data_IF_081722037496
#
_entry.id   IF_081722037496
#
_cell.length_a   1.000
_cell.length_b   1.000
_cell.length_c   1.000
_cell.angle_alpha   90.00
_cell.angle_beta   90.00
_cell.angle_gamma   90.00
#
_symmetry.space_group_name_H-M   'P 1'
#
loop_
_entity.id
_entity.type
_entity.pdbx_description
1 polymer ?
#
# COMPACT_ATOMS: atom_id res chain seq x y z
N UNK A 1 16.71 37.04 52.68
CA UNK A 1 15.38 36.16 52.12
C UNK A 1 16.01 36.64 50.50
N UNK A 2 17.05 36.60 49.95
CA UNK A 2 17.56 37.02 48.39
C UNK A 2 18.45 35.42 47.79
N UNK A 3 17.82 34.10 47.75
CA UNK A 3 19.00 32.87 47.28
C UNK A 3 17.82 32.10 46.58
N UNK A 4 16.11 32.07 46.95
CA UNK A 4 14.99 31.52 46.17
C UNK A 4 14.68 32.50 45.03
N UNK A 5 14.85 32.85 44.85
CA UNK A 5 14.14 33.81 43.09
C UNK A 5 15.44 33.58 42.07
N UNK A 6 16.27 33.67 42.06
CA UNK A 6 17.74 32.92 41.73
C UNK A 6 17.77 31.43 41.25
N UNK A 7 17.17 30.61 42.01
CA UNK A 7 16.74 28.85 41.41
C UNK A 7 15.47 29.11 40.32
N UNK A 8 15.17 29.78 40.65
CA UNK A 8 13.97 29.57 39.53
C UNK A 8 14.01 30.38 38.52
N UNK A 9 14.56 31.51 38.58
CA UNK A 9 14.70 31.76 37.14
C UNK A 9 15.99 30.98 36.58
N UNK A 10 16.14 30.70 37.20
CA UNK A 10 17.31 29.50 36.45
C UNK A 10 17.02 27.81 35.46
N UNK A 11 15.96 27.76 36.22
CA UNK A 11 15.31 26.70 36.02
C UNK A 11 14.71 26.86 34.66
N UNK A 12 13.60 28.29 34.43
CA UNK A 12 12.90 28.55 33.84
C UNK A 12 13.46 28.62 32.19
N UNK A 13 14.94 28.91 32.46
CA UNK A 13 15.53 29.12 31.47
C UNK A 13 16.12 27.61 30.82
N UNK A 14 16.72 26.88 31.66
CA UNK A 14 16.67 25.27 31.43
C UNK A 14 15.50 24.51 30.15
N UNK A 15 14.64 25.40 30.88
CA UNK A 15 13.19 24.49 30.25
C UNK A 15 13.12 24.53 28.84
N UNK A 16 13.16 26.62 28.73
CA UNK A 16 13.16 27.29 27.35
C UNK A 16 14.39 26.65 26.34
N UNK A 17 15.62 26.45 26.48
CA UNK A 17 16.39 26.01 26.17
C UNK A 17 16.52 24.58 25.81
N UNK A 18 16.67 23.70 26.32
CA UNK A 18 15.22 22.24 26.03
C UNK A 18 14.76 22.44 24.99
N UNK A 19 13.36 23.05 25.04
CA UNK A 19 12.11 23.17 24.36
C UNK A 19 13.37 23.14 23.09
N UNK A 20 13.74 24.68 22.89
CA UNK A 20 14.22 24.96 22.08
C UNK A 20 14.94 23.69 20.92
N UNK A 21 16.43 23.68 21.78
CA UNK A 21 16.52 21.87 21.29
C UNK A 21 16.00 20.91 20.79
N UNK A 22 14.88 20.36 21.40
CA UNK A 22 14.22 19.72 20.91
C UNK A 22 13.19 20.11 19.27
N UNK A 23 13.00 21.70 19.41
CA UNK A 23 12.45 21.97 18.28
C UNK A 23 13.14 22.01 17.10
N UNK A 24 14.47 22.64 17.51
CA UNK A 24 15.82 22.15 16.45
C UNK A 24 15.86 21.24 15.93
N UNK A 25 15.72 20.11 16.96
CA UNK A 25 16.24 18.81 16.60
C UNK A 25 14.79 17.92 15.65
N UNK A 26 14.21 18.20 15.51
CA UNK A 26 12.83 18.11 15.20
C UNK A 26 12.64 18.78 13.52
N UNK A 27 13.31 19.88 13.78
CA UNK A 27 13.37 20.92 12.54
C UNK A 27 14.20 20.61 11.85
N UNK A 28 15.75 19.78 12.62
CA UNK A 28 17.28 19.16 11.21
C UNK A 28 16.19 17.54 10.70
N UNK A 29 15.49 17.11 11.51
CA UNK A 29 15.31 15.67 11.29
C UNK A 29 14.10 16.22 10.33
N UNK A 30 13.63 16.84 10.03
CA UNK A 30 12.82 17.38 8.74
C UNK A 30 14.14 17.82 8.11
N UNK A 31 14.46 16.71 7.32
CA UNK A 31 15.76 17.08 6.02
C UNK A 31 15.12 18.30 5.27
N UNK A 32 16.21 18.60 4.37
CA UNK A 32 15.66 19.98 3.51
C UNK A 32 14.45 19.84 2.91
N UNK A 33 13.28 20.36 3.37
CA UNK A 33 12.16 20.49 3.36
C UNK A 33 11.90 20.20 2.06
N UNK A 34 10.89 18.93 1.26
CA UNK A 34 10.86 18.21 0.33
C UNK A 34 9.42 19.29 -0.15
N UNK A 35 9.97 20.63 -0.93
CA UNK A 35 9.43 21.87 -1.23
C UNK A 35 8.26 20.95 -2.39
N UNK A 36 6.86 21.30 -2.08
CA UNK A 36 5.89 21.27 -3.08
C UNK A 36 6.09 20.62 -4.47
N UNK A 37 6.10 19.57 -4.77
CA UNK A 37 6.65 19.07 -6.02
C UNK A 37 5.96 19.71 -7.27
N UNK A 38 6.57 20.55 -7.85
CA UNK A 38 6.44 21.49 -8.83
C UNK A 38 5.41 21.13 -9.64
N UNK A 39 4.85 19.92 -9.54
CA UNK A 39 3.04 19.28 -10.04
C UNK A 39 1.95 20.39 -9.15
N UNK A 40 2.45 20.69 -7.91
CA UNK A 40 1.49 21.86 -7.21
C UNK A 40 0.12 22.57 -8.63
N UNK A 41 0.67 22.88 -9.23
CA UNK A 41 0.42 24.41 -10.60
C UNK A 41 -0.91 22.90 -11.65
N UNK A 42 -0.82 22.03 -11.88
CA UNK A 42 -1.55 21.17 -12.45
C UNK A 42 -2.99 21.24 -11.98
N UNK A 43 -3.14 21.06 -10.32
CA UNK A 43 -4.64 21.60 -9.67
C UNK A 43 -5.52 23.01 -10.61
N UNK A 44 -4.68 23.97 -11.07
CA UNK A 44 -5.76 25.05 -11.74
C UNK A 44 -5.60 24.79 -13.02
N UNK A 45 -5.19 23.76 -13.86
CA UNK A 45 -5.43 23.30 -15.18
C UNK A 45 -6.59 22.60 -15.17
N UNK A 46 -5.81 21.18 -14.51
CA UNK A 46 -7.14 19.63 -14.43
C UNK A 46 -8.28 20.22 -13.98
N UNK A 47 -8.73 21.24 -12.39
CA UNK A 47 -9.84 21.91 -12.30
C UNK A 47 -10.38 20.86 -11.47
N UNK A 48 -11.99 20.17 -12.04
CA UNK A 48 -12.77 19.03 -11.02
C UNK A 48 -12.20 17.90 -11.68
N UNK A 49 -10.87 17.79 -12.22
CA UNK A 49 -10.22 16.06 -12.55
C UNK A 49 -9.79 16.01 -11.01
N UNK A 50 -10.31 13.98 -10.67
CA UNK A 50 -9.47 13.33 -9.85
C UNK A 50 -7.91 12.79 -10.72
N UNK A 51 -6.85 13.04 -9.82
CA UNK A 51 -5.63 12.39 -10.48
C UNK A 51 -4.34 12.43 -9.20
N UNK A 52 -3.44 11.62 -9.06
CA UNK A 52 -2.36 11.75 -8.19
C UNK A 52 -1.87 13.24 -7.98
N UNK A 53 -1.91 13.76 -9.41
CA UNK A 53 -1.55 15.46 -9.55
C UNK A 53 -2.55 15.83 -8.74
N UNK A 54 -3.91 15.97 -8.51
CA UNK A 54 -4.36 16.61 -8.13
C UNK A 54 -5.05 16.42 -6.58
N UNK A 55 -4.40 15.26 -6.27
CA UNK A 55 -4.81 14.64 -4.28
C UNK A 55 -3.60 15.56 -3.39
N UNK A 56 -2.90 16.36 -4.19
CA UNK A 56 -1.82 16.51 -2.84
C UNK A 56 -0.64 15.51 -2.38
N UNK A 57 -0.49 14.30 -2.85
CA UNK A 57 -0.20 12.89 -2.58
C UNK A 57 1.62 13.17 -2.96
N UNK A 58 2.36 12.73 -1.84
CA UNK A 58 3.73 12.56 -2.40
C UNK A 58 3.76 11.70 -3.47
N UNK A 59 5.15 11.64 -4.40
CA UNK A 59 4.83 10.29 -5.07
C UNK A 59 5.50 8.96 -4.06
N UNK A 60 5.87 7.93 -4.84
CA UNK A 60 6.48 7.04 -4.18
C UNK A 60 7.54 6.55 -3.98
N UNK A 61 8.24 6.58 -3.28
CA UNK A 61 9.70 6.54 -3.11
C UNK A 61 10.16 5.12 -3.85
N UNK A 62 11.33 4.95 -4.32
CA UNK A 62 12.20 4.01 -4.97
C UNK A 62 11.75 2.59 -4.70
N UNK A 63 12.24 2.13 -3.00
CA UNK A 63 11.88 0.80 -2.50
C UNK A 63 10.29 0.77 -2.59
N UNK A 64 9.74 2.07 -2.35
CA UNK A 64 8.03 1.63 -2.26
C UNK A 64 7.74 1.23 -3.77
N UNK A 65 8.18 1.63 -5.01
CA UNK A 65 7.94 1.80 -6.43
C UNK A 65 8.79 0.28 -6.57
N UNK A 66 9.57 -0.04 -6.52
CA UNK A 66 10.05 -1.29 -6.43
C UNK A 66 9.49 -2.43 -5.98
N UNK A 67 8.92 -2.14 -4.66
CA UNK A 67 8.00 -3.06 -4.02
C UNK A 67 7.18 -2.98 -4.75
N UNK A 68 5.88 -2.37 -5.00
CA UNK A 68 4.84 -2.41 -5.71
C UNK A 68 4.54 -3.17 -7.10
N UNK A 69 5.90 -2.52 -7.94
CA UNK A 69 6.14 -3.71 -9.28
C UNK A 69 6.31 -5.49 -9.12
N UNK A 70 7.10 -5.33 -7.97
CA UNK A 70 7.36 -7.18 -8.08
C UNK A 70 6.41 -7.80 -7.24
N UNK A 71 4.97 -6.98 -6.50
CA UNK A 71 3.67 -7.65 -6.07
C UNK A 71 3.02 -7.37 -7.07
N UNK A 72 2.76 -6.68 -8.13
CA UNK A 72 1.91 -6.57 -9.02
C UNK A 72 0.80 -7.84 -9.67
N UNK A 73 1.73 -8.91 -9.90
CA UNK A 73 1.29 -10.15 -10.24
C UNK A 73 0.55 -10.89 -9.05
N UNK A 74 0.53 -10.50 -8.37
CA UNK A 74 -0.39 -10.91 -6.78
C UNK A 74 -2.09 -10.65 -7.29
N UNK A 75 -1.79 -9.29 -7.25
CA UNK A 75 -3.31 -8.47 -7.16
C UNK A 75 -4.46 -9.88 -8.29
N UNK A 76 -5.05 -10.32 -7.85
CA UNK A 76 -6.34 -10.84 -8.34
C UNK A 76 -7.28 -9.88 -8.76
N UNK A 77 -7.34 -8.97 -8.76
CA UNK A 77 -8.57 -7.54 -9.25
C UNK A 77 -7.36 -7.16 -10.17
N UNK A 78 -7.95 -6.35 -10.94
CA UNK A 78 -7.05 -6.01 -12.04
C UNK A 78 -7.17 -4.29 -11.94
N UNK A 79 -8.25 -4.04 -10.86
CA UNK A 79 -8.37 -2.72 -10.58
C UNK A 79 -7.14 -2.14 -9.65
N UNK A 80 -7.16 -3.08 -8.63
CA UNK A 80 -6.02 -2.93 -7.93
C UNK A 80 -4.67 -2.86 -8.58
N UNK A 81 -3.93 -3.87 -9.32
CA UNK A 81 -2.84 -3.30 -10.41
C UNK A 81 -2.98 -2.32 -10.73
N UNK A 82 -3.89 -1.75 -11.18
CA UNK A 82 -4.32 -0.65 -12.06
C UNK A 82 -4.05 0.94 -11.46
N UNK A 83 -4.46 0.65 -10.12
CA UNK A 83 -3.92 1.61 -8.98
C UNK A 83 -2.69 1.66 -8.77
N UNK A 84 -2.16 0.76 -8.35
CA UNK A 84 -0.40 0.34 -8.05
C UNK A 84 0.20 1.33 -9.51
N UNK A 85 -0.36 0.93 -10.35
CA UNK A 85 0.24 1.42 -12.02
C UNK A 85 -0.20 2.96 -11.79
N UNK A 86 -1.13 3.64 -11.68
CA UNK A 86 -1.16 4.89 -11.30
C UNK A 86 -0.07 5.26 -10.48
N UNK A 87 0.11 4.62 -9.63
CA UNK A 87 0.93 5.67 -8.26
C UNK A 87 2.47 5.81 -9.43
N UNK A 88 3.16 4.16 -9.77
CA UNK A 88 4.08 3.52 -9.84
C UNK A 88 4.23 5.40 -11.11
N UNK A 89 3.24 5.04 -12.20
CA UNK A 89 2.99 6.16 -13.31
C UNK A 89 3.35 8.16 -13.11
N UNK A 90 2.76 8.28 -11.96
CA UNK A 90 2.74 9.43 -11.29
C UNK A 90 4.00 9.77 -10.35
N UNK A 91 5.16 8.67 -9.97
CA UNK A 91 6.05 8.89 -9.32
C UNK A 91 7.59 8.76 -10.35
N UNK A 92 7.13 8.18 -11.71
CA UNK A 92 8.15 7.66 -12.64
C UNK A 92 8.20 9.21 -12.97
N UNK A 93 6.93 9.84 -13.38
CA UNK A 93 6.74 11.46 -13.84
C UNK A 93 7.51 12.05 -13.25
N UNK A 94 7.20 12.28 -12.06
CA UNK A 94 8.23 13.23 -10.69
C UNK A 94 9.44 12.72 -10.87
N UNK A 95 10.20 11.36 -10.84
CA UNK A 95 11.14 11.23 -11.11
C UNK A 95 12.07 12.07 -12.76
N UNK A 96 11.19 12.49 -13.79
CA UNK A 96 11.59 12.82 -14.86
C UNK A 96 11.35 11.53 -15.97
N UNK A 97 11.19 10.52 -15.40
CA UNK A 97 11.29 9.76 -16.08
C UNK A 97 9.91 8.96 -17.12
N UNK A 98 9.48 10.39 -18.02
CA UNK A 98 8.69 10.49 -18.87
C UNK A 98 7.88 9.20 -19.52
N UNK A 99 8.66 8.55 -20.06
CA UNK A 99 8.34 7.03 -20.78
C UNK A 99 7.64 6.32 -20.17
N UNK A 100 8.05 5.86 -19.08
CA UNK A 100 7.89 4.89 -18.50
C UNK A 100 6.88 5.25 -17.41
N UNK A 101 6.72 6.53 -16.97
CA UNK A 101 5.34 6.90 -16.72
C UNK A 101 3.90 6.57 -17.71
N UNK A 102 4.01 6.96 -19.02
CA UNK A 102 3.28 6.29 -19.76
C UNK A 102 3.51 5.25 -20.16
N UNK A 103 4.68 4.48 -20.20
CA UNK A 103 4.43 2.69 -19.74
C UNK A 103 3.25 1.90 -19.27
N UNK A 104 3.51 2.84 -17.81
CA UNK A 104 2.55 2.55 -16.81
C UNK A 104 1.05 3.20 -17.69
N UNK A 105 0.60 3.95 -17.75
CA UNK A 105 -0.69 4.45 -17.91
C UNK A 105 -1.16 3.58 -19.07
N UNK A 106 -0.58 3.55 -20.21
CA UNK A 106 -0.73 2.54 -21.41
C UNK A 106 -1.50 1.43 -21.14
N UNK A 107 -0.55 0.35 -19.79
CA UNK A 107 -1.09 -0.48 -19.21
C UNK A 107 -2.15 -0.60 -18.31
N UNK A 108 -2.62 0.48 -17.50
CA UNK A 108 -3.96 0.87 -17.22
C UNK A 108 -4.92 1.14 -18.48
N UNK A 109 -4.76 1.59 -19.41
CA UNK A 109 -5.70 1.61 -20.07
C UNK A 109 -5.84 0.33 -20.96
N UNK A 110 -5.07 -0.44 -20.68
CA UNK A 110 -4.73 -2.12 -21.55
C UNK A 110 -5.99 -2.91 -20.56
N UNK A 111 -5.84 -2.67 -18.76
CA UNK A 111 -6.73 -3.58 -18.29
C UNK A 111 -8.35 -2.57 -18.43
N UNK A 112 -8.38 -1.23 -18.64
CA UNK A 112 -9.74 -0.51 -19.04
C UNK A 112 -10.64 -1.30 -20.12
N UNK A 113 -9.92 -1.96 -21.19
CA UNK A 113 -10.24 -2.47 -22.50
C UNK A 113 -9.64 -4.12 -22.41
N UNK A 114 -9.94 -4.43 -21.27
CA UNK A 114 -9.66 -5.99 -21.70
C UNK A 114 -11.24 -6.78 -21.02
N UNK A 115 -11.89 -5.68 -20.67
CA UNK A 115 -13.49 -6.14 -21.52
C UNK A 115 -13.84 -7.19 -22.33
N UNK A 116 -13.10 -6.60 -23.84
CA UNK A 116 -13.46 -6.89 -24.88
C UNK A 116 -12.78 -7.55 -25.30
N UNK A 117 -11.64 -8.31 -25.00
CA UNK A 117 -10.29 -9.37 -25.16
C UNK A 117 -10.77 -10.89 -24.99
N UNK A 118 -11.16 -11.39 -25.79
CA UNK A 118 -11.20 -12.98 -25.31
C UNK A 118 -10.11 -13.73 -25.14
N UNK A 119 -9.38 -13.67 -23.95
CA UNK A 119 -8.14 -13.79 -23.60
C UNK A 119 -7.95 -15.16 -22.38
N UNK A 120 -7.67 -16.20 -22.33
CA UNK A 120 -7.64 -17.06 -21.76
C UNK A 120 -6.37 -16.59 -20.39
N UNK A 121 -5.82 -15.67 -20.97
CA UNK A 121 -4.67 -14.47 -19.86
C UNK A 121 -5.72 -13.53 -18.56
N UNK A 122 -6.66 -13.65 -18.92
CA UNK A 122 -7.57 -12.39 -17.90
C UNK A 122 -9.10 -13.36 -17.23
N UNK A 123 -9.11 -12.48 -16.15
CA UNK A 123 -10.34 -13.41 -15.53
C UNK A 123 -11.53 -12.73 -16.51
N UNK A 124 -12.63 -13.69 -16.37
CA UNK A 124 -13.91 -13.26 -17.39
C UNK A 124 -14.24 -11.61 -16.94
N UNK A 125 -14.87 -11.51 -18.08
CA UNK A 125 -15.79 -10.15 -17.55
C UNK A 125 -15.78 -9.52 -16.40
N UNK A 126 -15.25 -8.98 -15.90
CA UNK A 126 -15.46 -8.42 -14.39
C UNK A 126 -16.43 -7.16 -14.76
N UNK A 127 -17.69 -7.51 -13.90
CA UNK A 127 -18.89 -6.58 -13.73
C UNK A 127 -18.73 -5.21 -13.34
N UNK A 128 -17.62 -5.16 -12.53
CA UNK A 128 -16.75 -4.28 -11.76
C UNK A 128 -16.41 -3.25 -12.62
N UNK A 129 -15.62 -3.80 -13.90
CA UNK A 129 -15.15 -2.74 -14.53
C UNK A 129 -16.49 -2.25 -16.02
N UNK A 130 -17.49 -3.09 -15.93
CA UNK A 130 -18.59 -2.46 -17.28
C UNK A 130 -19.46 -1.30 -16.12
N UNK A 131 -19.48 -1.48 -14.79
CA UNK A 131 -20.38 -0.59 -14.04
C UNK A 131 -19.32 0.52 -13.52
N UNK A 132 -17.62 0.67 -13.42
CA UNK A 132 -16.75 1.70 -12.54
C UNK A 132 -16.35 1.86 -14.00
N UNK A 133 -16.26 1.40 -15.07
CA UNK A 133 -15.06 1.72 -16.02
C UNK A 133 -15.04 3.40 -16.00
N UNK A 134 -16.15 4.31 -16.26
CA UNK A 134 -15.80 5.60 -16.29
C UNK A 134 -14.97 6.08 -15.04
N UNK A 135 -15.45 5.57 -14.15
CA UNK A 135 -14.72 6.35 -13.11
C UNK A 135 -13.34 5.73 -12.88
N UNK A 136 -12.62 4.50 -13.33
CA UNK A 136 -11.42 4.56 -13.38
C UNK A 136 -10.87 5.17 -14.50
N UNK A 137 -11.61 4.98 -15.57
CA UNK A 137 -10.72 5.75 -17.14
C UNK A 137 -10.58 7.20 -16.73
N UNK A 138 -11.56 8.10 -15.72
CA UNK A 138 -12.02 9.69 -15.00
C UNK A 138 -10.25 9.81 -14.63
N UNK A 139 -9.79 8.55 -13.57
CA UNK A 139 -8.35 8.86 -13.01
C UNK A 139 -7.31 8.80 -14.18
N UNK A 140 -7.20 7.51 -14.97
CA UNK A 140 -6.42 7.49 -16.23
C UNK A 140 -6.06 8.96 -16.89
N UNK A 141 -7.40 9.04 -17.49
CA UNK A 141 -7.44 10.20 -18.47
C UNK A 141 -6.59 11.35 -18.03
N UNK A 142 -6.99 11.94 -16.67
CA UNK A 142 -6.87 12.91 -15.75
C UNK A 142 -5.36 12.70 -15.42
N UNK A 143 -4.59 11.60 -15.43
CA UNK A 143 -3.38 11.31 -14.85
C UNK A 143 -2.48 11.55 -16.04
N UNK A 144 -2.84 11.06 -17.42
CA UNK A 144 -2.13 11.16 -18.69
C UNK A 144 -1.86 12.79 -18.89
N UNK A 145 -3.47 13.54 -18.81
CA UNK A 145 -3.19 15.00 -18.98
C UNK A 145 -2.49 15.54 -18.25
N UNK A 146 -2.53 15.13 -17.02
CA UNK A 146 -1.51 16.02 -15.66
C UNK A 146 -0.21 15.46 -16.32
N UNK A 147 0.42 14.45 -17.15
CA UNK A 147 1.33 14.06 -17.07
C UNK A 147 1.95 14.88 -18.93
N UNK A 148 1.17 15.31 -19.71
CA UNK A 148 1.15 16.16 -20.88
C UNK A 148 1.18 17.83 -20.84
N UNK A 149 0.97 18.24 -19.49
CA UNK A 149 1.34 19.79 -19.09
C UNK A 149 2.47 19.66 -19.04
N UNK A 150 2.87 20.40 -19.81
CA UNK A 150 4.59 21.50 -19.81
C UNK A 150 4.51 21.86 -18.26
N UNK A 151 6.35 20.62 -18.22
CA UNK A 151 6.76 21.09 -16.79
C UNK A 151 7.02 22.70 -16.81
N UNK A 152 6.72 23.52 -15.88
CA UNK A 152 7.55 24.33 -15.51
C UNK A 152 9.10 24.09 -15.54
N UNK A 153 9.70 23.57 -16.23
CA UNK A 153 10.81 23.81 -16.09
C UNK A 153 11.97 25.58 -15.55
N UNK A 154 11.37 25.62 -14.09
CA UNK A 154 12.03 26.80 -13.67
C UNK A 154 13.76 26.03 -13.71
N UNK A 155 14.53 26.54 -14.12
CA UNK A 155 15.99 26.38 -14.21
C UNK A 155 16.58 24.77 -14.38
N UNK A 156 17.29 24.12 -15.32
CA UNK A 156 18.67 24.23 -15.06
C UNK A 156 19.65 24.21 -16.16
N UNK A 157 18.94 25.18 -17.43
CA UNK A 157 20.42 25.29 -18.26
C UNK A 157 19.84 26.87 -18.83
N UNK A 158 21.04 27.43 -18.69
CA UNK A 158 20.84 28.34 -19.07
C UNK A 158 20.69 29.31 -20.56
N UNK A 159 19.83 28.17 -20.81
CA UNK A 159 19.07 28.29 -22.94
C UNK A 159 17.71 29.29 -21.48
N UNK A 160 17.00 30.03 -22.13
CA UNK A 160 15.81 30.13 -22.32
C UNK A 160 14.86 29.73 -23.20
N UNK A 161 14.74 28.43 -22.97
CA UNK A 161 13.37 27.91 -23.53
C UNK A 161 12.09 29.02 -23.11
N UNK A 162 12.08 29.71 -24.45
CA UNK A 162 10.17 30.13 -24.49
C UNK A 162 9.50 30.07 -23.56
N UNK A 163 9.02 30.12 -22.55
CA UNK A 163 7.96 29.54 -21.95
C UNK A 163 6.56 30.15 -23.14
N UNK A 164 6.48 28.64 -23.13
CA UNK A 164 4.88 28.84 -23.85
C UNK A 164 4.17 28.65 -22.79
N UNK A 165 3.45 30.57 -22.46
CA UNK A 165 2.48 31.05 -21.99
C UNK A 165 1.42 29.87 -21.37
N UNK A 166 1.50 29.27 -22.34
CA UNK A 166 -0.26 28.38 -22.99
C UNK A 166 -0.07 26.87 -23.07
N UNK A 167 -0.55 26.14 -22.12
CA UNK A 167 -0.32 24.71 -22.76
C UNK A 167 -0.52 24.53 -23.87
N UNK A 168 0.23 23.14 -24.87
CA UNK A 168 -0.55 23.07 -26.01
C UNK A 168 -2.17 22.82 -25.92
N UNK A 169 -2.72 23.50 -27.11
CA UNK A 169 -4.02 23.64 -27.40
C UNK A 169 -4.55 22.35 -26.95
N UNK A 170 -3.92 21.18 -27.52
CA UNK A 170 -4.03 19.80 -27.99
C UNK A 170 -4.31 19.25 -26.47
N UNK A 171 -4.04 19.52 -25.55
CA UNK A 171 -4.06 19.28 -24.36
C UNK A 171 -4.99 19.38 -23.75
N UNK A 172 -5.02 20.81 -23.75
CA UNK A 172 -6.21 21.58 -23.19
C UNK A 172 -7.35 21.11 -23.98
N UNK A 173 -7.94 20.94 -24.89
CA UNK A 173 -9.02 20.10 -26.00
C UNK A 173 -9.35 19.05 -25.43
N UNK A 174 -8.18 18.19 -25.06
CA UNK A 174 -8.18 16.65 -24.48
C UNK A 174 -9.20 16.77 -22.76
N UNK A 175 -7.89 17.69 -22.29
CA UNK A 175 -8.50 17.96 -20.81
C UNK A 175 -10.39 18.29 -20.74
N UNK A 176 -10.94 18.79 -21.74
CA UNK A 176 -12.10 19.64 -21.63
C UNK A 176 -13.67 18.11 -21.84
N UNK A 177 -12.53 16.92 -23.01
CA UNK A 177 -13.27 15.91 -23.37
C UNK A 177 -13.42 14.79 -21.63
N UNK A 178 -12.48 14.84 -20.67
CA UNK A 178 -12.42 14.15 -19.64
C UNK A 178 -14.02 14.88 -18.83
N UNK A 179 -14.91 14.11 -18.01
CA UNK A 179 -16.15 14.35 -17.83
C UNK A 179 -15.82 14.79 -16.35
N UNK A 180 -16.21 16.11 -15.74
CA UNK A 180 -15.26 16.34 -14.36
C UNK A 180 -16.27 15.24 -13.58
N UNK A 181 -15.20 15.33 -12.11
CA UNK A 181 -15.65 14.45 -11.08
C UNK A 181 -17.14 14.52 -10.87
N UNK A 182 -17.58 16.12 -10.56
CA UNK A 182 -18.81 15.96 -9.76
C UNK A 182 -19.90 15.53 -10.34
N UNK A 183 -19.58 15.14 -11.92
CA UNK A 183 -20.43 14.59 -13.17
C UNK A 183 -20.51 13.72 -13.03
N UNK A 184 -19.59 12.82 -12.59
CA UNK A 184 -19.82 11.39 -12.89
C UNK A 184 -20.96 10.80 -11.98
N UNK A 185 -21.25 9.77 -12.59
CA UNK A 185 -22.07 8.81 -11.57
C UNK A 185 -22.04 8.45 -10.65
N UNK A 186 -22.69 8.17 -9.22
CA UNK A 186 -22.57 7.76 -8.13
C UNK A 186 -21.02 7.44 -7.90
N UNK A 187 -21.99 6.11 -8.58
CA UNK A 187 -20.37 4.67 -8.65
C UNK A 187 -19.41 4.46 -9.21
N UNK A 188 -19.52 5.61 -9.96
CA UNK A 188 -18.08 6.10 -10.40
C UNK A 188 -17.65 7.02 -9.93
N UNK A 189 -17.95 7.82 -9.13
CA UNK A 189 -17.40 9.06 -8.28
C UNK A 189 -16.78 7.70 -7.00
N UNK A 190 -17.75 7.08 -6.56
CA UNK A 190 -16.88 5.73 -5.74
C UNK A 190 -15.99 5.01 -5.94
N UNK A 191 -16.02 4.92 -7.08
CA UNK A 191 -14.35 3.94 -7.67
C UNK A 191 -13.25 5.03 -8.39
N UNK A 192 -13.39 6.57 -8.46
CA UNK A 192 -12.03 7.16 -8.48
C UNK A 192 -12.02 7.69 -7.08
N UNK A 193 -12.43 7.56 -6.06
CA UNK A 193 -11.75 7.96 -4.89
C UNK A 193 -11.11 6.69 -4.08
N UNK A 194 -11.77 5.61 -4.72
CA UNK A 194 -11.37 4.39 -4.20
C UNK A 194 -10.07 4.26 -4.74
N UNK A 195 -9.55 4.67 -6.12
CA UNK A 195 -7.90 4.91 -6.44
C UNK A 195 -7.69 5.91 -5.95
N UNK A 196 -8.13 6.78 -5.40
CA UNK A 196 -7.48 7.57 -4.42
C UNK A 196 -7.09 7.51 -3.14
N UNK A 197 -7.89 6.45 -2.59
CA UNK A 197 -7.77 5.76 -1.32
C UNK A 197 -6.35 5.10 -1.09
N UNK A 198 -5.88 4.56 -2.18
CA UNK A 198 -4.35 4.38 -1.99
C UNK A 198 -3.00 4.87 -1.69
N UNK A 199 -3.83 6.36 -1.81
CA UNK A 199 -2.40 7.25 -1.86
C UNK A 199 -2.32 8.12 -0.46
N UNK A 200 -3.45 7.48 0.26
CA UNK A 200 -3.98 8.62 2.04
C UNK A 200 -3.14 7.31 2.92
N UNK A 201 -3.23 8.41 4.09
CA UNK A 201 -2.86 8.18 5.20
C UNK A 201 -3.91 7.01 5.71
N UNK A 202 -3.66 6.40 6.94
CA UNK A 202 -4.88 5.22 7.20
C UNK A 202 -5.89 5.83 7.96
N UNK A 203 -5.86 7.10 8.43
CA UNK A 203 -6.70 7.87 8.70
C UNK A 203 -7.89 8.30 7.88
N UNK A 204 -7.26 8.85 6.71
CA UNK A 204 -7.75 9.71 5.23
C UNK A 204 -8.44 8.19 4.91
N UNK A 205 -7.72 7.09 4.52
CA UNK A 205 -8.31 5.92 3.80
C UNK A 205 -9.59 5.83 4.30
N UNK A 206 -9.95 5.14 5.58
CA UNK A 206 -11.54 5.03 6.38
C UNK A 206 -12.14 6.23 5.84
N UNK A 207 -11.91 7.36 6.33
CA UNK A 207 -13.23 8.37 6.08
C UNK A 207 -13.29 7.92 4.49
N UNK A 208 -12.52 8.02 3.85
CA UNK A 208 -12.50 8.30 1.94
C UNK A 208 -13.47 6.74 1.65
N UNK A 209 -13.02 5.89 2.38
CA UNK A 209 -13.82 4.61 2.04
C UNK A 209 -15.14 4.46 2.46
N UNK A 210 -14.96 5.06 3.73
CA UNK A 210 -16.72 5.34 4.09
C UNK A 210 -17.75 5.76 3.27
N UNK A 211 -16.71 7.06 2.83
CA UNK A 211 -17.23 7.59 1.68
C UNK A 211 -17.78 7.26 0.22
N UNK A 212 -17.00 6.00 0.26
CA UNK A 212 -17.05 5.46 -1.41
C UNK A 212 -18.30 4.41 -1.20
N UNK A 213 -18.69 3.88 0.51
CA UNK A 213 -19.95 3.32 1.06
C UNK A 213 -20.74 3.31 1.11
N UNK A 214 -21.38 4.97 1.33
CA UNK A 214 -22.42 6.10 1.15
C UNK A 214 -22.65 6.41 -0.19
N UNK A 215 -21.60 6.11 -1.02
CA UNK A 215 -21.75 6.64 -2.74
C UNK A 215 -22.15 5.71 -3.31
N UNK A 216 -21.66 4.32 -3.12
CA UNK A 216 -22.58 3.02 -3.49
C UNK A 216 -22.53 1.24 -2.25
N UNK A 217 -23.02 1.60 -1.30
CA UNK A 217 -23.56 0.71 -0.55
C UNK A 217 -23.31 -0.76 -0.90
N UNK A 218 -24.16 -1.25 -2.07
CA UNK A 218 -23.86 -2.87 -2.66
C UNK A 218 -22.20 -3.27 -3.05
N UNK A 219 -21.18 -2.72 -3.21
CA UNK A 219 -20.65 -2.52 -3.59
C UNK A 219 -19.53 -3.57 -2.66
N UNK A 220 -19.28 -4.84 -3.20
CA UNK A 220 -18.22 -5.64 -2.23
C UNK A 220 -17.26 -5.30 -2.30
N UNK A 221 -16.26 -4.57 -3.29
CA UNK A 221 -14.97 -4.46 -3.58
C UNK A 221 -14.55 -3.03 -2.79
N UNK A 222 -15.74 -2.10 -2.16
CA UNK A 222 -15.68 -1.10 -0.84
C UNK A 222 -15.30 -1.86 0.44
N UNK A 223 -16.11 -2.40 0.75
CA UNK A 223 -16.45 -3.36 1.58
C UNK A 223 -15.04 -4.32 2.34
N UNK A 224 -14.72 -5.12 1.03
CA UNK A 224 -13.20 -5.83 1.12
C UNK A 224 -12.24 -4.84 1.50
N UNK A 225 -11.73 -3.35 0.72
CA UNK A 225 -11.40 -2.28 1.46
C UNK A 225 -11.39 -2.37 2.64
N UNK A 226 -12.53 -1.68 2.81
CA UNK A 226 -12.42 -1.10 4.13
C UNK A 226 -12.21 -2.44 5.79
N UNK A 227 -13.01 -3.33 5.43
CA UNK A 227 -12.24 -4.24 6.18
C UNK A 227 -10.77 -4.96 6.28
N UNK A 228 -9.84 -4.74 4.80
CA UNK A 228 -8.94 -4.90 4.95
C UNK A 228 -7.88 -3.57 5.58
N UNK A 229 -8.12 -2.24 4.95
CA UNK A 229 -8.21 -1.09 6.15
C UNK A 229 -8.21 -1.35 7.82
N UNK A 230 -9.14 -1.65 8.26
CA UNK A 230 -9.40 -2.04 9.47
C UNK A 230 -8.44 -3.13 10.30
N UNK A 231 -8.36 -4.09 9.39
CA UNK A 231 -7.05 -5.02 9.56
C UNK A 231 -6.34 -4.80 9.87
N UNK A 232 -5.48 -4.11 8.69
CA UNK A 232 -4.27 -3.92 8.59
C UNK A 232 -3.90 -2.17 9.87
N UNK A 233 -4.84 -1.59 10.11
CA UNK A 233 -4.89 -0.80 11.65
C UNK A 233 -4.38 -1.35 12.73
N UNK A 234 -5.33 -2.45 12.83
CA UNK A 234 -5.44 -3.72 14.09
C UNK A 234 -3.86 -4.28 14.18
N UNK A 235 -3.34 -4.54 13.35
CA UNK A 235 -2.01 -5.51 13.00
C UNK A 235 -0.85 -4.35 13.27
N UNK A 236 -0.92 -2.88 12.97
CA UNK A 236 0.02 -1.82 13.07
C UNK A 236 -0.08 -1.12 14.76
N UNK A 237 -1.10 -1.06 15.44
CA UNK A 237 -1.84 -1.25 16.64
C UNK A 237 -0.75 -2.45 17.72
N UNK A 238 -1.04 -3.92 17.01
CA UNK A 238 -0.70 -4.86 17.64
C UNK A 238 1.14 -4.22 17.61
N UNK A 239 1.80 -4.34 16.70
CA UNK A 239 3.21 -4.06 16.33
C UNK A 239 3.47 -3.10 17.06
N UNK A 240 3.02 -1.81 17.09
CA UNK A 240 4.00 -0.64 18.25
C UNK A 240 3.43 -0.96 19.45
N UNK A 241 2.77 -2.16 20.10
CA UNK A 241 2.65 -2.15 21.17
C UNK A 241 3.23 -3.19 21.98
N UNK A 242 4.09 -3.82 21.14
CA UNK A 242 5.58 -5.09 22.24
C UNK A 242 6.10 -4.45 22.97
N UNK A 243 6.19 -4.29 24.41
CA UNK A 243 7.48 -4.14 24.68
C UNK A 243 8.48 -4.67 25.02
N UNK A 244 9.91 -4.51 25.52
CA UNK A 244 11.11 -5.27 25.40
C UNK A 244 10.51 -6.40 26.55
N UNK A 245 9.63 -6.63 27.35
CA UNK A 245 9.91 -8.13 28.03
C UNK A 245 7.84 -8.70 26.90
N UNK A 246 7.77 -8.29 25.81
CA UNK A 246 7.05 -9.09 25.69
C UNK A 246 5.85 -9.37 25.40
N UNK A 247 5.53 -8.08 26.60
CA UNK A 247 3.85 -7.80 27.18
C UNK A 247 3.20 -6.97 25.69
N UNK A 248 2.53 -7.00 25.16
CA UNK A 248 1.34 -6.37 24.48
C UNK A 248 0.46 -5.30 25.10
N UNK A 249 0.28 -4.06 25.27
CA UNK A 249 -0.13 -3.01 25.86
C UNK A 249 -1.57 -2.86 24.60
N UNK A 250 -2.70 -2.25 24.92
CA UNK A 250 -3.86 -2.31 23.62
C UNK A 250 -4.56 -1.31 24.23
N UNK A 251 -4.00 0.19 23.24
CA UNK A 251 -4.80 1.40 23.77
C UNK A 251 -6.34 1.27 22.87
N UNK A 252 -6.84 0.99 24.04
CA UNK A 252 -8.66 0.99 23.71
C UNK A 252 -8.35 2.52 23.86
N UNK A 253 -9.30 3.28 22.69
CA UNK A 253 -9.64 4.66 22.85
C UNK A 253 -11.79 4.18 23.00
N UNK A 254 -11.88 4.81 24.15
CA UNK A 254 -13.37 4.89 25.01
C UNK A 254 -14.08 5.54 23.97
N UNK A 255 -15.74 5.44 23.55
CA UNK A 255 -16.60 6.12 23.03
C UNK A 255 -16.47 7.59 23.63
N UNK A 256 -15.73 7.99 24.99
CA UNK A 256 -16.07 9.19 25.54
C UNK A 256 -14.48 9.81 25.19
N UNK A 257 -13.34 9.04 24.24
CA UNK A 257 -12.09 9.48 23.69
C UNK A 257 -11.29 9.47 24.34
N UNK A 258 -11.20 8.67 25.42
CA UNK A 258 -9.96 8.56 26.57
C UNK A 258 -9.30 7.18 26.22
N UNK A 259 -8.55 7.35 26.08
CA UNK A 259 -7.61 5.39 25.75
C UNK A 259 -7.15 5.20 27.35
N UNK A 260 -7.67 4.20 27.40
CA UNK A 260 -7.41 2.93 27.89
C UNK A 260 -6.46 2.67 27.90
N UNK A 261 -5.57 1.76 28.39
CA UNK A 261 -3.97 1.01 28.34
C UNK A 261 -4.23 -0.21 29.13
N UNK A 262 -4.71 -1.20 28.23
CA UNK A 262 -4.92 -2.39 28.76
C UNK A 262 -3.64 -3.82 28.64
N UNK A 263 -3.18 -4.16 29.88
CA UNK A 263 -2.14 -4.87 29.76
C UNK A 263 -2.84 -6.43 29.67
N UNK A 264 -1.94 -7.08 28.52
CA UNK A 264 -2.40 -8.38 27.84
C UNK A 264 -1.87 -8.46 26.61
N UNK A 265 -1.44 -10.19 26.49
CA UNK A 265 -1.43 -10.85 25.20
C UNK A 265 -1.88 -10.80 24.39
N UNK A 266 -3.09 -10.16 23.98
CA UNK A 266 -4.27 -10.59 23.23
C UNK A 266 -3.36 -9.72 21.75
N UNK A 267 -3.45 -10.72 20.59
CA UNK A 267 -3.61 -10.68 19.36
C UNK A 267 -5.21 -9.38 19.49
N UNK A 268 -5.72 -8.40 19.29
CA UNK A 268 -6.45 -8.05 18.98
C UNK A 268 -6.98 -8.43 18.04
N UNK A 269 -8.39 -9.48 19.15
CA UNK A 269 -9.41 -10.50 18.08
C UNK A 269 -10.43 -9.09 17.20
N UNK A 270 -10.51 -9.79 15.57
CA UNK A 270 -11.13 -8.72 14.78
C UNK A 270 -12.70 -8.14 15.14
N UNK A 271 -12.75 -7.01 14.64
CA UNK A 271 -13.80 -6.00 15.38
C UNK A 271 -15.61 -6.89 14.68
N UNK A 272 -16.37 -6.99 14.98
CA UNK A 272 -17.27 -7.70 14.14
C UNK A 272 -17.96 -6.73 13.16
N UNK A 273 -17.54 -5.38 12.85
CA UNK A 273 -17.53 -4.44 11.87
C UNK A 273 -16.54 -5.30 10.63
N UNK A 274 -15.29 -5.68 11.36
CA UNK A 274 -14.20 -6.42 10.24
C UNK A 274 -14.81 -7.31 9.58
N UNK A 275 -15.62 -8.20 10.58
CA UNK A 275 -15.98 -9.53 10.03
C UNK A 275 -17.30 -9.32 9.22
N UNK A 276 -17.91 -8.22 9.70
CA UNK A 276 -19.25 -7.83 9.03
C UNK A 276 -19.26 -7.44 7.41
N UNK A 277 -18.31 -6.75 7.10
CA UNK A 277 -17.86 -5.95 6.11
C UNK A 277 -17.03 -7.03 5.11
N UNK A 278 -16.34 -7.63 5.56
CA UNK A 278 -15.50 -8.83 4.95
C UNK A 278 -16.55 -10.35 4.46
N UNK A 279 -17.73 -10.28 5.44
CA UNK A 279 -18.51 -11.50 5.10
C UNK A 279 -19.23 -10.93 4.04
N UNK A 280 -19.96 -9.41 4.16
CA UNK A 280 -21.01 -9.18 3.00
C UNK A 280 -19.77 -8.37 1.65
N UNK A 281 -18.86 -8.44 1.65
CA UNK A 281 -17.99 -8.18 0.68
C UNK A 281 -17.97 -9.83 -0.08
N UNK A 282 -17.63 -10.65 0.51
CA UNK A 282 -17.55 -12.08 0.23
C UNK A 282 -18.93 -12.41 -0.28
N UNK A 283 -20.08 -12.37 -0.09
CA UNK A 283 -21.12 -12.74 -0.48
C UNK A 283 -21.26 -12.16 -1.69
N UNK A 284 -20.95 -10.51 -1.74
CA UNK A 284 -21.09 -9.85 -2.97
C UNK A 284 -20.58 -10.45 -4.11
N UNK A 285 -18.74 -10.41 -4.01
CA UNK A 285 -18.28 -10.88 -4.99
C UNK A 285 -17.24 -12.20 -4.37
N UNK A 286 -17.13 -13.28 -4.68
CA UNK A 286 -16.85 -14.56 -3.88
C UNK A 286 -15.77 -14.51 -4.71
N UNK A 287 -14.14 -14.05 -4.74
CA UNK A 287 -12.82 -14.11 -5.68
C UNK A 287 -11.85 -14.43 -4.92
N UNK A 288 -10.65 -14.88 -5.04
CA UNK A 288 -9.76 -14.65 -4.17
C UNK A 288 -9.98 -14.05 -3.39
N UNK A 289 -9.54 -12.56 -3.78
CA UNK A 289 -8.87 -11.66 -2.38
C UNK A 289 -10.23 -11.20 -1.53
N UNK A 290 -11.26 -11.31 -1.61
CA UNK A 290 -12.46 -11.64 -0.34
C UNK A 290 -12.30 -12.84 0.28
N UNK A 291 -12.03 -14.21 -0.24
CA UNK A 291 -11.99 -15.13 0.29
C UNK A 291 -11.10 -15.33 1.10
N UNK A 292 -9.76 -14.93 0.36
CA UNK A 292 -8.13 -14.89 1.45
C UNK A 292 -7.99 -13.84 2.59
N UNK A 293 -8.90 -12.74 2.98
CA UNK A 293 -8.77 -11.68 3.59
C UNK A 293 -9.96 -12.02 4.62
N UNK A 294 -11.00 -12.12 4.25
CA UNK A 294 -11.87 -13.06 5.08
C UNK A 294 -11.58 -14.20 5.92
N UNK A 295 -10.86 -15.39 5.05
CA UNK A 295 -10.20 -16.81 6.24
C UNK A 295 -9.11 -15.80 6.96
N UNK A 296 -8.43 -14.95 6.64
CA UNK A 296 -7.03 -14.65 7.27
C UNK A 296 -8.00 -13.83 8.90
N UNK A 297 -8.84 -13.14 8.43
CA UNK A 297 -9.43 -12.60 9.80
C UNK A 297 -10.41 -13.51 10.46
N UNK A 298 -10.90 -14.55 10.24
CA UNK A 298 -11.47 -15.41 10.64
C UNK A 298 -10.44 -16.36 11.66
N UNK A 299 -9.47 -16.98 10.83
CA UNK A 299 -8.40 -17.77 11.54
C UNK A 299 -7.89 -16.54 12.83
N UNK A 300 -8.23 -15.50 12.80
CA UNK A 300 -7.53 -14.19 14.21
C UNK A 300 -8.72 -14.54 15.01
N UNK A 301 -9.95 -14.90 14.87
CA UNK A 301 -10.65 -15.01 15.93
C UNK A 301 -10.82 -16.71 16.35
N UNK A 302 -10.78 -16.71 17.87
CA UNK A 302 -10.96 -17.47 18.35
C UNK A 302 -12.38 -18.59 18.04
N UNK A 303 -13.35 -17.44 17.92
CA UNK A 303 -14.68 -17.99 17.54
C UNK A 303 -14.96 -18.40 16.38
N UNK A 304 -14.33 -17.97 15.07
CA UNK A 304 -14.43 -18.19 14.03
C UNK A 304 -13.30 -19.12 13.25
N UNK A 305 -12.28 -19.44 13.89
CA UNK A 305 -11.02 -20.08 13.73
C UNK A 305 -11.32 -21.58 12.43
N UNK A 306 -12.40 -22.01 12.74
CA UNK A 306 -12.78 -23.29 12.10
C UNK A 306 -13.47 -23.17 10.88
N UNK A 307 -13.90 -22.00 10.58
CA UNK A 307 -14.71 -21.16 9.59
C UNK A 307 -13.41 -20.78 8.17
N UNK A 308 -12.70 -19.42 9.27
CA UNK A 308 -11.56 -19.45 8.48
C UNK A 308 -10.86 -20.35 7.64
N UNK A 309 -10.37 -21.82 8.47
CA UNK A 309 -9.68 -22.65 7.97
C UNK A 309 -10.36 -23.21 6.89
N UNK A 310 -11.90 -23.79 6.43
CA UNK A 310 -12.37 -24.46 5.54
C UNK A 310 -12.71 -23.18 4.45
N UNK A 311 -12.43 -21.87 4.80
CA UNK A 311 -12.39 -20.99 3.64
C UNK A 311 -11.00 -21.06 2.92
N UNK A 312 -10.50 -20.79 3.80
CA UNK A 312 -8.23 -21.23 3.24
C UNK A 312 -8.57 -22.19 2.15
N UNK A 313 -9.03 -23.43 2.84
CA UNK A 313 -8.80 -25.12 2.34
C UNK A 313 -9.65 -24.25 1.14
N UNK A 314 -10.46 -23.89 0.73
CA UNK A 314 -11.92 -23.27 -0.07
C UNK A 314 -11.39 -22.92 -1.61
N UNK A 315 -10.97 -21.59 -1.03
CA UNK A 315 -9.81 -20.61 -1.40
C UNK A 315 -8.62 -21.30 -2.47
N UNK A 316 -7.75 -22.77 -1.81
CA UNK A 316 -6.45 -22.65 -2.37
C UNK A 316 -7.08 -24.06 -3.40
N UNK A 317 -8.57 -24.73 -2.84
CA UNK A 317 -9.08 -25.65 -4.09
C UNK A 317 -9.54 -25.37 -5.27
N UNK A 318 -9.94 -23.90 -5.01
CA UNK A 318 -11.61 -22.84 -5.95
C UNK A 318 -10.01 -22.35 -7.06
N UNK A 319 -8.87 -22.11 -6.62
CA UNK A 319 -7.45 -21.08 -7.06
C UNK A 319 -6.45 -21.84 -7.09
N UNK A 320 -5.95 -22.81 -7.65
CA UNK A 320 -5.08 -23.62 -7.17
C UNK A 320 -3.73 -23.40 -7.61
N UNK A 321 -3.75 -22.55 -9.01
CA UNK A 321 -3.01 -21.35 -9.21
C UNK A 321 -2.55 -20.47 -9.66
N UNK A 322 -4.01 -19.62 -8.78
CA UNK A 322 -3.35 -18.19 -8.82
C UNK A 322 -2.51 -17.64 -7.18
N UNK A 323 -1.64 -17.06 -8.02
CA UNK A 323 -0.69 -16.37 -7.22
C UNK A 323 -1.47 -15.11 -5.92
N UNK A 324 -2.27 -14.72 -5.90
CA UNK A 324 -2.34 -14.18 -5.10
C UNK A 324 -3.09 -14.95 -3.58
N UNK A 325 -3.65 -16.28 -3.97
CA UNK A 325 -3.91 -17.04 -2.57
C UNK A 325 -3.01 -17.71 -2.05
N UNK A 326 -2.31 -18.73 -2.77
CA UNK A 326 -0.58 -19.14 -2.61
C UNK A 326 0.04 -18.47 -1.84
N UNK A 327 -0.17 -17.01 -1.52
CA UNK A 327 0.78 -15.73 -1.50
C UNK A 327 0.37 -15.56 -0.04
N UNK A 328 -1.10 -15.49 -0.15
CA UNK A 328 -2.29 -15.21 1.25
C UNK A 328 -2.06 -16.08 2.01
N UNK A 329 -2.04 -17.25 1.18
CA UNK A 329 -2.15 -18.66 2.27
C UNK A 329 -0.70 -18.93 3.26
N UNK A 330 0.59 -18.16 2.63
CA UNK A 330 1.93 -18.35 3.15
C UNK A 330 1.89 -17.37 4.26
N UNK A 331 1.03 -16.44 3.83
CA UNK A 331 1.10 -15.57 4.76
C UNK A 331 -0.18 -15.84 6.22
N UNK A 332 -0.57 -16.62 5.68
CA UNK A 332 -1.60 -17.41 6.91
C UNK A 332 -1.04 -18.12 7.66
N UNK A 333 -0.76 -19.00 7.08
CA UNK A 333 0.60 -20.39 7.11
C UNK A 333 1.05 -20.46 8.77
N UNK A 334 1.82 -19.51 8.86
CA UNK A 334 2.56 -19.48 10.17
C UNK A 334 1.82 -19.11 11.38
N UNK A 335 0.74 -18.78 11.64
CA UNK A 335 -0.32 -18.17 12.46
C UNK A 335 -1.13 -19.11 12.91
N UNK A 336 -1.03 -20.48 11.78
CA UNK A 336 -1.64 -21.27 12.03
C UNK A 336 -0.70 -22.84 11.99
N UNK A 337 0.02 -22.77 12.38
CA UNK A 337 1.37 -23.40 12.60
C UNK A 337 0.84 -24.76 11.95
N UNK A 338 0.71 -24.49 10.36
CA UNK A 338 0.84 -25.98 9.69
C UNK A 338 2.09 -26.30 9.77
N UNK A 339 2.63 -27.82 8.90
CA UNK A 339 3.66 -28.63 9.35
C UNK A 339 4.61 -28.01 7.88
N UNK A 340 5.54 -27.64 8.28
CA UNK A 340 6.43 -26.88 7.34
C UNK A 340 6.81 -27.83 6.25
N UNK A 341 6.62 -29.20 5.99
CA UNK A 341 6.54 -29.33 4.63
C UNK A 341 5.79 -29.35 3.52
N UNK A 342 4.53 -29.06 4.06
CA UNK A 342 3.14 -27.89 3.30
C UNK A 342 3.60 -26.85 3.07
N UNK A 343 4.16 -26.19 4.16
CA UNK A 343 4.31 -24.29 3.90
C UNK A 343 5.51 -24.68 3.08
N UNK A 344 6.76 -25.45 2.70
CA UNK A 344 7.49 -25.56 2.56
C UNK A 344 7.36 -25.98 0.21
N UNK A 345 6.61 -26.71 0.16
CA UNK A 345 5.86 -27.21 -0.80
C UNK A 345 5.21 -26.17 -1.60
N UNK A 346 4.12 -24.99 -0.92
CA UNK A 346 3.52 -23.89 -0.85
C UNK A 346 4.13 -23.08 -1.60
N UNK A 347 5.59 -22.36 -1.21
CA UNK A 347 6.74 -21.89 -1.40
C UNK A 347 6.55 -22.06 -2.41
N UNK A 348 7.73 -23.07 -2.95
CA UNK A 348 8.20 -24.02 -4.32
C UNK A 348 6.97 -23.80 -5.25
N UNK A 349 5.87 -24.13 -5.25
CA UNK A 349 4.60 -24.09 -5.82
C UNK A 349 4.86 -22.75 -6.53
N UNK A 350 4.84 -21.91 -5.19
CA UNK A 350 4.24 -20.39 -5.90
C UNK A 350 5.38 -19.93 -6.67
N UNK A 351 6.61 -20.38 -6.23
CA UNK A 351 8.20 -19.97 -7.29
C UNK A 351 7.89 -20.41 -8.56
N UNK A 352 7.33 -21.79 -8.61
CA UNK A 352 7.18 -22.07 -9.95
C UNK A 352 6.39 -20.79 -10.66
N UNK A 353 5.14 -20.29 -10.53
CA UNK A 353 4.27 -19.42 -11.00
C UNK A 353 4.49 -18.20 -10.97
N UNK A 354 5.56 -17.62 -10.34
CA UNK A 354 6.10 -16.22 -9.91
C UNK A 354 7.79 -16.41 -9.77
N UNK A 355 8.58 -16.71 -10.73
CA UNK A 355 9.81 -17.33 -10.92
C UNK A 355 10.42 -15.93 -11.26
N UNK A 356 10.22 -14.14 -11.46
CA UNK A 356 10.47 -13.21 -11.48
C UNK A 356 10.53 -12.34 -10.40
N UNK A 357 9.87 -13.34 -9.41
CA UNK A 357 9.42 -12.11 -8.42
C UNK A 357 10.33 -12.07 -6.89
N UNK A 358 11.22 -10.96 -6.85
CA UNK A 358 11.99 -11.18 -5.65
C UNK A 358 11.36 -11.29 -4.32
N UNK A 359 9.98 -10.89 -4.03
CA UNK A 359 9.97 -11.80 -2.57
C UNK A 359 9.27 -12.54 -1.92
N UNK A 360 8.99 -13.40 -3.37
CA UNK A 360 8.90 -15.09 -2.59
C UNK A 360 10.12 -15.80 -2.58
N UNK A 361 10.93 -15.19 -2.63
CA UNK A 361 12.52 -15.75 -2.70
C UNK A 361 13.14 -15.51 -1.10
N UNK A 362 12.89 -13.79 -1.29
CA UNK A 362 12.96 -13.55 0.59
C UNK A 362 12.53 -14.51 1.27
N UNK A 363 11.17 -13.82 1.07
CA UNK A 363 10.08 -14.59 2.45
C UNK A 363 10.22 -16.16 2.49
N UNK A 364 10.83 -17.47 1.53
CA UNK A 364 11.51 -18.63 1.82
C UNK A 364 12.17 -18.10 2.68
N UNK A 365 13.77 -17.73 2.03
CA UNK A 365 15.03 -17.48 2.55
C UNK A 365 14.93 -17.13 4.20
N UNK A 366 13.85 -15.91 4.52
CA UNK A 366 13.75 -15.67 6.01
C UNK A 366 13.14 -17.01 6.67
N UNK A 367 12.15 -17.74 6.00
CA UNK A 367 11.41 -18.77 6.59
C UNK A 367 12.79 -19.82 7.02
N UNK A 368 13.94 -20.16 6.32
CA UNK A 368 14.80 -20.95 6.32
C UNK A 368 15.69 -20.47 7.63
N UNK A 369 16.28 -18.96 7.32
CA UNK A 369 16.91 -18.55 8.44
C UNK A 369 16.50 -18.73 9.50
N UNK A 370 14.85 -18.21 9.69
CA UNK A 370 14.49 -18.39 11.18
C UNK A 370 14.39 -19.54 11.85
N UNK A 371 14.68 -21.08 11.07
CA UNK A 371 14.60 -22.58 11.50
C UNK A 371 16.43 -22.50 11.66
N UNK A 372 17.10 -21.78 11.68
CA UNK A 372 18.50 -21.72 11.53
C UNK A 372 19.37 -22.38 10.27
N UNK A 373 18.61 -22.55 8.69
CA UNK A 373 19.08 -23.18 7.72
C UNK A 373 19.90 -22.33 7.06
N UNK A 374 20.77 -21.56 7.71
CA UNK A 374 21.53 -20.50 7.12
C UNK A 374 21.77 -21.01 5.40
N UNK A 375 22.46 -21.88 5.25
CA UNK A 375 22.66 -22.48 3.68
C UNK A 375 21.77 -22.40 2.86
N UNK A 376 20.71 -22.75 2.97
CA UNK A 376 19.50 -22.81 2.14
C UNK A 376 19.25 -21.32 2.29
N UNK A 377 18.95 -20.41 3.14
CA UNK A 377 18.64 -19.17 3.23
C UNK A 377 19.04 -18.19 1.90
N UNK A 378 20.81 -18.37 2.42
CA UNK A 378 21.76 -17.33 1.85
C UNK A 378 21.18 -17.68 0.17
N UNK A 379 21.38 -18.65 -1.06
CA UNK A 379 21.20 -18.87 -2.35
C UNK A 379 19.71 -18.08 -2.65
N UNK A 380 18.67 -18.18 -1.80
CA UNK A 380 17.18 -17.36 -2.02
C UNK A 380 17.38 -15.62 -2.26
N UNK A 381 18.03 -15.34 -0.85
CA UNK A 381 18.33 -13.85 -0.86
C UNK A 381 19.18 -13.86 -1.98
N UNK A 382 19.97 -14.16 -2.60
CA UNK A 382 20.68 -14.14 -3.99
C UNK A 382 20.09 -14.39 -5.01
N UNK A 383 19.41 -14.88 -5.32
CA UNK A 383 18.30 -14.77 -5.91
C UNK A 383 17.52 -13.78 -5.72
N UNK A 384 16.63 -13.30 -5.14
CA UNK A 384 15.46 -12.52 -5.11
C UNK A 384 15.73 -11.15 -5.44
N UNK A 385 17.79 -11.16 -5.20
CA UNK A 385 18.28 -9.66 -5.37
C UNK A 385 18.62 -9.66 -7.10
N UNK A 386 18.76 -10.63 -7.56
CA UNK A 386 18.84 -11.01 -8.54
C UNK A 386 17.71 -10.62 -9.59
N UNK A 387 16.25 -10.81 -9.18
CA UNK A 387 14.99 -10.54 -9.67
C UNK A 387 15.03 -9.24 -9.80
N UNK A 388 14.40 -8.62 -8.43
CA UNK A 388 14.64 -7.23 -8.32
C UNK A 388 15.74 -6.77 -6.85
N UNK A 389 16.58 -6.08 -7.05
CA UNK A 389 17.03 -5.50 -6.14
C UNK A 389 16.87 -5.16 -5.38
N UNK A 390 16.15 -3.50 -5.44
CA UNK A 390 15.67 -2.69 -4.99
C UNK A 390 14.25 -3.11 -4.29
N UNK A 391 13.44 -4.42 -4.69
CA UNK A 391 12.30 -5.06 -4.15
C UNK A 391 12.74 -5.40 -3.12
N UNK A 392 13.84 -6.41 -2.88
CA UNK A 392 14.43 -7.86 -2.03
C UNK A 392 15.12 -6.71 -0.93
N UNK A 393 15.37 -5.50 -1.37
CA UNK A 393 16.45 -4.73 -0.41
C UNK A 393 15.37 -4.06 0.76
N UNK A 394 14.16 -3.53 -0.02
CA UNK A 394 13.10 -3.06 0.66
C UNK A 394 11.71 -4.40 1.87
N UNK A 395 12.12 -5.63 1.13
CA UNK A 395 11.26 -6.15 2.20
C UNK A 395 12.58 -6.66 3.15
N UNK A 396 13.62 -7.09 2.66
CA UNK A 396 14.60 -7.13 3.73
C UNK A 396 14.86 -6.19 5.29
N UNK A 397 14.84 -5.24 4.74
CA UNK A 397 14.45 -3.91 5.51
C UNK A 397 13.07 -3.63 6.34
N UNK A 398 11.85 -3.81 5.98
CA UNK A 398 10.89 -3.88 6.28
C UNK A 398 10.86 -5.19 7.57
N UNK A 399 11.61 -5.91 7.32
CA UNK A 399 11.63 -7.84 7.97
C UNK A 399 12.80 -7.15 9.54
N UNK A 400 13.79 -6.23 9.11
CA UNK A 400 14.84 -5.74 9.92
C UNK A 400 14.01 -5.32 10.81
N UNK A 401 13.30 -4.12 10.42
CA UNK A 401 12.07 -3.38 11.60
C UNK A 401 11.52 -4.10 12.32
N UNK A 402 11.23 -5.33 12.15
CA UNK A 402 9.82 -6.38 12.77
C UNK A 402 10.67 -7.60 13.46
N UNK A 403 11.98 -7.34 13.44
CA UNK A 403 13.23 -8.29 14.43
C UNK A 403 13.94 -7.38 15.11
N UNK A 404 13.11 -7.00 16.23
CA UNK A 404 14.29 -6.25 16.79
C UNK A 404 15.18 -7.21 17.73
N UNK A 405 15.48 -8.41 17.18
CA UNK A 405 16.36 -9.74 18.29
C UNK A 405 17.81 -9.80 18.16
N UNK A 406 17.91 -9.30 16.42
CA UNK A 406 18.98 -9.92 16.08
C UNK A 406 20.36 -9.06 15.76
N UNK A 407 20.99 -7.83 16.58
CA UNK A 407 21.77 -7.10 15.85
C UNK A 407 23.20 -7.90 15.17
N UNK A 408 23.10 -8.67 15.00
CA UNK A 408 24.46 -9.51 14.55
C UNK A 408 24.28 -10.27 13.01
N UNK A 409 23.16 -10.74 12.30
CA UNK A 409 22.68 -10.64 11.60
C UNK A 409 22.65 -9.89 10.10
N UNK A 410 22.72 -8.58 10.32
CA UNK A 410 23.18 -7.76 9.04
C UNK A 410 24.75 -7.04 9.08
N UNK A 411 24.94 -7.09 9.86
CA UNK A 411 26.48 -6.41 9.59
C UNK A 411 27.59 -7.54 8.51
N UNK A 412 27.03 -8.94 8.36
CA UNK A 412 28.24 -9.75 8.10
C UNK A 412 27.21 -9.43 6.24
N UNK A 413 26.09 -9.31 6.17
CA UNK A 413 25.72 -8.84 4.94
C UNK A 413 26.10 -7.49 4.26
N UNK A 414 26.16 -6.83 5.18
CA UNK A 414 26.81 -4.93 4.48
C UNK A 414 28.03 -5.55 4.32
N UNK A 415 28.65 -6.51 5.03
CA UNK A 415 30.18 -6.62 4.72
C UNK A 415 30.69 -7.09 3.38
N UNK A 416 30.03 -8.60 2.92
CA UNK A 416 29.59 -8.87 1.88
C UNK A 416 29.17 -7.81 0.27
N UNK A 417 29.18 -7.05 0.45
CA UNK A 417 28.66 -5.80 -0.46
C UNK A 417 30.04 -4.51 -0.36
N UNK A 418 30.74 -4.67 -0.16
CA UNK A 418 32.42 -4.26 -0.56
C UNK A 418 33.38 -5.29 -0.84
#
# INVERSE_FOLDING_TARGET
MGSAHGALAASMQEIQDAQAAAQAQAAAQQGPGEGPCHCCDSRRVLGDLECPFTWAVPPMGPEEAAYAEDKMFMWAEPYVAAADKIALAYSRHCEGRHWEARAHLVECYMFLMAADVPSSAWPRRCEVYDVYRDGFRHVVDACWAGMCLPERSEYHTGRHVRRADSPDTSVQDFIKTIKPFNRLHRRQQAAALTLKSRFMTDEGLEKLLRHCLRLDPKEGAWKHLLGWSLQDQRGKLSTMMQTDDGKVMTMLKGADGKVKVVEGWAKTEPSYEEVALLRDAYRQRPNPDTMTRLAKTLLESKKFFEEGKRLLDDALTLHPKCPAVLYQALNIYPSIQVPWALEEEMYLRTLELTKDHAHIYVKLGMRYMSMGKQALANPLFAQGLTKNRLAAQAFLEVMKGTVSASKDTCAEYSAQQK
#
